data_IF_377695617637
#
_entry.id   IF_377695617637
#
_cell.length_a   1.000
_cell.length_b   1.000
_cell.length_c   1.000
_cell.angle_alpha   90.00
_cell.angle_beta   90.00
_cell.angle_gamma   90.00
#
_symmetry.space_group_name_H-M   'P 1'
#
loop_
_entity.id
_entity.type
_entity.pdbx_description
1 polymer ?
#
# COMPACT_ATOMS: atom_id res chain seq x y z
N UNK A 1 26.94 -0.60 -7.83
CA UNK A 1 27.21 -1.41 -6.70
C UNK A 1 26.40 -0.26 -5.87
N UNK A 2 24.80 -0.65 -6.01
CA UNK A 2 24.32 -0.27 -4.91
C UNK A 2 25.03 0.32 -3.54
N UNK A 3 24.81 1.54 -2.58
CA UNK A 3 25.22 2.13 -1.46
C UNK A 3 25.53 1.48 -0.44
N UNK A 4 23.93 0.21 -0.45
CA UNK A 4 23.81 -0.50 0.56
C UNK A 4 24.77 -1.80 0.66
N UNK A 5 25.38 -2.54 -0.32
CA UNK A 5 26.10 -3.08 -0.76
C UNK A 5 27.68 -2.93 -0.36
N UNK A 6 27.82 -1.46 -0.55
CA UNK A 6 28.85 -1.03 -0.20
C UNK A 6 29.01 -0.91 1.54
N UNK A 7 28.20 -0.50 1.88
CA UNK A 7 28.12 -0.34 3.68
C UNK A 7 27.91 -1.68 4.52
N UNK A 8 27.00 -2.55 3.85
CA UNK A 8 26.66 -3.68 4.26
C UNK A 8 27.87 -5.16 4.06
N UNK A 9 28.88 -4.56 3.54
CA UNK A 9 30.24 -5.73 3.65
C UNK A 9 30.98 -5.78 4.58
N UNK A 10 31.47 -4.77 5.66
CA UNK A 10 31.64 -4.99 6.90
C UNK A 10 31.11 -4.27 7.94
N UNK A 11 31.24 -4.91 9.09
CA UNK A 11 30.51 -4.41 10.01
C UNK A 11 31.22 -2.89 10.56
N UNK A 12 32.24 -3.25 10.63
CA UNK A 12 33.02 -1.44 10.34
C UNK A 12 32.32 -0.26 9.76
N UNK A 13 32.00 -0.61 8.08
CA UNK A 13 31.68 0.38 7.36
C UNK A 13 30.34 0.41 7.73
N UNK A 14 29.37 -0.72 8.12
CA UNK A 14 27.85 -0.32 8.75
C UNK A 14 27.72 0.59 10.07
N UNK A 15 28.45 0.59 10.79
CA UNK A 15 28.91 1.11 11.89
C UNK A 15 29.28 2.70 11.60
N UNK A 16 30.50 2.67 10.81
CA UNK A 16 30.55 3.90 10.09
C UNK A 16 28.99 4.31 9.26
N UNK A 17 28.77 3.78 8.98
CA UNK A 17 27.33 4.45 8.08
C UNK A 17 26.24 5.16 9.09
N UNK A 18 25.93 5.00 10.42
CA UNK A 18 25.12 4.38 10.91
C UNK A 18 25.59 5.58 12.19
N UNK A 19 26.55 5.76 12.75
CA UNK A 19 27.07 6.79 13.06
C UNK A 19 27.72 8.55 12.61
N UNK A 20 28.10 8.38 11.40
CA UNK A 20 28.58 9.43 10.53
C UNK A 20 27.59 9.44 9.64
N UNK A 21 27.64 8.67 8.62
CA UNK A 21 27.30 8.98 6.78
C UNK A 21 25.41 9.45 7.35
N UNK A 22 24.51 8.15 7.73
CA UNK A 22 23.13 8.70 8.27
C UNK A 22 22.98 9.83 8.84
N UNK A 23 23.49 10.69 10.10
CA UNK A 23 23.50 11.43 10.82
C UNK A 23 23.66 12.73 9.92
N UNK A 24 24.99 12.86 8.65
CA UNK A 24 25.58 13.58 8.25
C UNK A 24 24.66 14.04 6.70
N UNK A 25 24.19 13.28 6.11
CA UNK A 25 22.76 13.15 5.57
C UNK A 25 21.89 13.85 5.72
N UNK A 26 21.27 13.31 6.88
CA UNK A 26 20.20 13.88 8.25
C UNK A 26 20.18 15.41 8.43
N UNK A 27 21.81 15.90 8.47
CA UNK A 27 21.97 17.33 9.28
C UNK A 27 22.13 18.41 7.60
N UNK A 28 22.38 17.46 6.75
CA UNK A 28 22.66 18.75 5.55
C UNK A 28 21.18 18.52 4.38
N UNK A 29 20.32 17.48 5.18
CA UNK A 29 19.30 17.49 4.43
C UNK A 29 17.64 18.42 5.07
N UNK A 30 18.59 18.25 6.57
CA UNK A 30 17.17 19.51 7.75
C UNK A 30 17.68 20.89 7.33
N UNK A 31 19.10 21.37 6.87
CA UNK A 31 19.16 22.87 6.56
C UNK A 31 18.78 23.21 5.55
N UNK A 32 18.78 22.23 4.31
CA UNK A 32 18.63 22.09 3.01
C UNK A 32 16.49 22.60 3.02
N UNK A 33 16.33 21.51 4.26
CA UNK A 33 14.66 21.57 4.39
C UNK A 33 14.20 23.22 4.47
N UNK A 34 15.48 23.71 5.66
CA UNK A 34 14.88 24.94 6.14
C UNK A 34 15.22 25.83 5.20
N UNK A 35 16.32 26.48 4.65
CA UNK A 35 16.68 27.27 3.52
C UNK A 35 15.26 26.92 2.47
N UNK A 36 14.49 26.04 2.19
CA UNK A 36 13.81 26.06 1.22
C UNK A 36 12.11 26.20 1.66
N UNK A 37 12.05 27.00 3.13
CA UNK A 37 10.99 26.41 3.62
C UNK A 37 9.89 26.00 4.08
N UNK A 38 9.95 24.44 3.92
CA UNK A 38 9.91 23.03 4.24
C UNK A 38 9.20 22.75 5.63
N UNK A 39 10.00 23.68 6.51
CA UNK A 39 9.94 23.54 8.00
C UNK A 39 10.98 24.49 8.76
N UNK A 40 10.13 24.54 10.06
CA UNK A 40 10.21 25.76 10.55
C UNK A 40 11.73 26.15 11.51
N UNK A 41 12.01 24.79 11.45
CA UNK A 41 13.61 24.20 12.34
C UNK A 41 14.48 23.50 11.90
N UNK A 42 15.50 23.60 11.33
CA UNK A 42 16.78 22.49 11.47
C UNK A 42 16.86 21.41 12.25
N UNK A 43 16.75 22.10 13.17
CA UNK A 43 17.09 21.31 14.73
C UNK A 43 16.22 19.67 14.76
N UNK A 44 14.89 20.92 15.13
CA UNK A 44 13.70 19.63 14.80
C UNK A 44 13.77 18.66 14.08
N UNK A 45 13.94 18.83 12.61
CA UNK A 45 13.96 18.23 11.44
C UNK A 45 14.91 17.41 11.44
N UNK A 46 16.07 17.51 12.03
CA UNK A 46 17.55 16.72 11.92
C UNK A 46 17.16 15.22 13.19
N UNK A 47 16.43 16.24 14.31
CA UNK A 47 16.27 15.21 15.37
C UNK A 47 15.46 14.06 14.67
N UNK A 48 14.00 14.64 13.76
CA UNK A 48 13.17 13.65 13.86
C UNK A 48 13.74 12.80 12.52
N UNK A 49 14.46 13.29 11.38
CA UNK A 49 14.73 12.47 10.41
C UNK A 49 15.90 11.57 10.92
N UNK A 50 16.29 11.63 11.91
CA UNK A 50 17.57 10.50 12.30
C UNK A 50 16.55 10.30 13.46
N UNK A 51 15.99 10.09 14.20
CA UNK A 51 15.55 9.47 15.62
C UNK A 51 14.21 9.11 15.54
N UNK A 52 13.12 9.80 14.64
CA UNK A 52 11.78 9.33 14.75
C UNK A 52 11.33 9.54 12.96
N UNK A 53 11.90 8.69 12.14
CA UNK A 53 11.37 9.31 11.09
C UNK A 53 9.74 9.00 10.44
N UNK A 54 9.29 9.78 10.40
CA UNK A 54 7.84 9.88 9.47
C UNK A 54 7.61 9.71 8.01
N UNK A 55 8.35 9.91 7.48
CA UNK A 55 8.28 10.36 6.11
C UNK A 55 8.18 8.53 5.31
N UNK A 56 7.33 8.81 4.39
CA UNK A 56 6.89 7.76 4.04
C UNK A 56 8.12 6.86 3.07
N UNK A 57 9.19 7.04 2.60
CA UNK A 57 10.14 6.37 2.35
C UNK A 57 11.10 5.69 3.25
N UNK A 58 11.43 6.57 4.46
CA UNK A 58 11.92 6.07 5.53
C UNK A 58 10.86 4.44 6.16
N UNK A 59 9.40 5.11 6.39
CA UNK A 59 8.17 4.21 6.71
C UNK A 59 8.62 2.76 6.12
N UNK A 60 8.51 3.17 4.49
CA UNK A 60 7.93 1.87 3.56
C UNK A 60 9.40 1.14 3.74
N UNK A 61 10.82 1.53 3.61
CA UNK A 61 11.82 1.12 3.77
C UNK A 61 12.15 -0.06 4.84
N UNK A 62 11.39 0.68 5.90
CA UNK A 62 11.48 -0.05 7.65
C UNK A 62 10.41 -1.34 7.36
N UNK A 63 9.10 -1.15 6.89
CA UNK A 63 8.05 -2.38 6.13
C UNK A 63 8.88 -3.64 5.81
N UNK A 64 9.33 -2.87 4.25
CA UNK A 64 10.56 -4.18 3.48
C UNK A 64 11.10 -4.96 4.40
N UNK A 65 12.08 -4.13 5.26
CA UNK A 65 12.87 -4.88 6.56
C UNK A 65 12.06 -5.78 7.32
N UNK A 66 11.20 -5.33 8.27
CA UNK A 66 10.62 -5.90 9.00
C UNK A 66 9.70 -7.51 7.90
N UNK A 67 9.39 -6.86 6.64
CA UNK A 67 8.70 -8.42 5.74
C UNK A 67 9.94 -8.90 5.08
N UNK A 68 10.96 -8.70 4.77
CA UNK A 68 11.91 -8.94 4.60
C UNK A 68 12.31 -10.19 5.59
N UNK A 69 13.00 -10.11 6.36
CA UNK A 69 13.44 -10.39 8.03
C UNK A 69 12.67 -11.53 8.71
N UNK A 70 11.49 -11.77 8.35
CA UNK A 70 10.25 -12.18 8.98
C UNK A 70 10.15 -13.62 7.94
N UNK A 71 10.16 -12.73 6.83
CA UNK A 71 10.06 -13.84 5.64
C UNK A 71 11.03 -15.07 5.68
N UNK A 72 12.56 -14.41 6.15
CA UNK A 72 13.77 -14.96 6.33
C UNK A 72 13.46 -16.23 7.83
N UNK A 73 13.37 -15.15 8.69
CA UNK A 73 13.00 -15.97 9.49
C UNK A 73 12.26 -17.10 9.65
N UNK A 74 11.12 -16.98 9.53
CA UNK A 74 9.91 -18.09 9.43
C UNK A 74 10.01 -19.02 8.47
N UNK A 75 10.06 -18.65 7.72
CA UNK A 75 10.16 -19.17 6.06
C UNK A 75 8.86 -19.80 5.87
N UNK A 76 7.82 -18.97 6.43
CA UNK A 76 6.34 -18.82 5.76
C UNK A 76 6.48 -19.01 4.21
N UNK A 77 5.60 -19.87 4.09
CA UNK A 77 4.36 -19.31 2.87
C UNK A 77 4.06 -18.63 2.92
N UNK A 78 2.89 -17.99 3.40
CA UNK A 78 2.05 -16.81 3.79
C UNK A 78 2.68 -15.84 2.44
N UNK A 79 3.84 -15.69 2.31
CA UNK A 79 4.57 -14.84 1.91
C UNK A 79 4.52 -15.25 0.17
N UNK A 80 4.01 -16.09 -0.09
CA UNK A 80 4.29 -16.61 -1.49
C UNK A 80 2.53 -15.71 -2.02
N UNK A 81 2.05 -15.09 -1.17
CA UNK A 81 1.14 -14.09 -1.75
C UNK A 81 0.78 -12.84 -2.22
N UNK A 82 2.37 -12.60 -2.05
CA UNK A 82 2.37 -11.38 -2.50
C UNK A 82 2.37 -11.71 -4.46
N UNK A 83 2.48 -12.84 -5.07
CA UNK A 83 2.38 -13.42 -6.05
C UNK A 83 0.51 -13.05 -6.33
N UNK A 84 -0.08 -12.48 -7.19
CA UNK A 84 -1.86 -12.20 -7.49
C UNK A 84 -2.38 -13.34 -7.95
N UNK A 85 -1.53 -14.06 -8.23
CA UNK A 85 -2.17 -15.40 -8.84
C UNK A 85 -2.57 -16.15 -7.85
N UNK A 86 -1.44 -16.11 -6.82
CA UNK A 86 -1.50 -17.56 -5.81
C UNK A 86 -2.67 -16.81 -4.65
N UNK A 87 -2.36 -15.44 -4.16
CA UNK A 87 -3.69 -14.39 -4.15
C UNK A 87 -4.88 -14.65 -3.76
N UNK A 88 -5.50 -14.78 -5.54
CA UNK A 88 -6.92 -14.66 -6.07
C UNK A 88 -7.10 -16.48 -6.03
N UNK A 89 -5.99 -17.34 -5.78
CA UNK A 89 -6.78 -18.40 -5.73
C UNK A 89 -7.27 -18.60 -4.16
N UNK A 90 -5.95 -18.19 -3.18
CA UNK A 90 -6.27 -18.07 -2.08
C UNK A 90 -7.83 -17.73 -1.59
N UNK A 91 -7.60 -16.87 -1.62
CA UNK A 91 -9.28 -15.74 -1.75
C UNK A 91 -10.43 -16.46 -2.03
N UNK A 92 -10.45 -17.05 -2.83
CA UNK A 92 -11.47 -17.91 -3.44
C UNK A 92 -11.78 -19.29 -2.79
N UNK A 93 -10.82 -19.76 -2.47
CA UNK A 93 -10.43 -20.62 -1.58
C UNK A 93 -11.50 -20.74 -0.26
N UNK A 94 -10.93 -19.69 0.07
CA UNK A 94 -11.76 -19.54 1.53
C UNK A 94 -12.59 -18.53 1.58
N UNK A 95 -13.63 -18.15 0.53
CA UNK A 95 -15.05 -17.30 0.63
C UNK A 95 -14.56 -16.37 1.03
N UNK A 96 -13.27 -15.41 0.80
CA UNK A 96 -12.64 -13.71 0.53
C UNK A 96 -13.09 -13.14 -0.83
N UNK A 97 -14.19 -12.28 -0.80
CA UNK A 97 -13.94 -11.40 -2.06
C UNK A 97 -12.69 -10.68 -2.49
N UNK A 98 -12.79 -11.74 -3.69
CA UNK A 98 -11.14 -10.90 -4.34
C UNK A 98 -12.04 -10.57 -6.32
N UNK A 99 -10.97 -9.87 -6.31
CA UNK A 99 -11.73 -9.20 -8.15
C UNK A 99 -11.61 -10.87 -9.39
N UNK A 100 -13.12 -10.83 -9.98
CA UNK A 100 -13.29 -11.97 -10.49
C UNK A 100 -12.20 -12.10 -11.91
N UNK A 101 -12.17 -13.32 -11.74
CA UNK A 101 -11.04 -13.77 -13.32
C UNK A 101 -11.74 -14.45 -14.10
N UNK A 102 -12.00 -14.37 -15.67
CA UNK A 102 -12.48 -14.73 -16.50
C UNK A 102 -11.71 -16.34 -17.13
N UNK A 103 -12.43 -17.45 -16.87
CA UNK A 103 -12.30 -18.03 -17.18
C UNK A 103 -11.91 -18.68 -19.13
N UNK A 104 -12.62 -17.86 -19.58
CA UNK A 104 -12.67 -17.41 -21.27
C UNK A 104 -12.26 -16.22 -21.40
N UNK A 105 -11.50 -15.88 -22.56
CA UNK A 105 -10.99 -17.12 -23.25
C UNK A 105 -9.89 -17.72 -22.90
N UNK A 106 -9.30 -18.76 -23.38
CA UNK A 106 -8.24 -19.48 -22.82
C UNK A 106 -6.61 -18.74 -23.70
N UNK A 107 -7.03 -18.31 -24.56
CA UNK A 107 -6.03 -17.02 -25.22
C UNK A 107 -6.83 -15.65 -25.87
N UNK A 108 -6.24 -14.87 -25.34
CA UNK A 108 -6.89 -13.51 -25.72
C UNK A 108 -6.08 -13.20 -26.98
N UNK A 109 -6.36 -12.69 -28.05
CA UNK A 109 -5.36 -11.89 -29.13
C UNK A 109 -6.15 -10.41 -29.05
N UNK A 110 -5.21 -9.43 -28.82
CA UNK A 110 -5.19 -8.13 -29.20
C UNK A 110 -4.51 -8.11 -30.40
N UNK A 111 -5.18 -6.62 -30.86
CA UNK A 111 -4.36 -6.15 -32.14
C UNK A 111 -4.47 -4.55 -31.94
N UNK A 112 -3.45 -3.99 -32.68
CA UNK A 112 -3.44 -2.47 -32.82
C UNK A 112 -4.23 -2.85 -34.06
N UNK A 113 -4.91 -1.56 -34.32
CA UNK A 113 -5.70 -1.10 -35.72
C UNK A 113 -5.37 -1.06 -36.71
N UNK A 114 -4.26 -0.37 -36.79
CA UNK A 114 -2.93 -0.03 -37.44
C UNK A 114 -1.50 0.04 -37.63
N UNK A 115 -1.49 -0.96 -36.66
CA UNK A 115 0.18 -1.61 -36.97
C UNK A 115 -0.63 -3.10 -37.83
N UNK A 116 0.51 -2.48 -39.27
CA UNK A 116 0.42 -3.54 -40.02
C UNK A 116 1.49 -4.77 -40.09
N UNK A 117 1.66 -5.91 -40.87
CA UNK A 117 2.41 -6.65 -40.81
C UNK A 117 2.42 -7.34 -39.93
N UNK A 118 1.93 -7.63 -38.75
CA UNK A 118 1.47 -9.14 -37.91
C UNK A 118 2.26 -8.12 -36.51
N UNK A 119 3.05 -6.72 -36.65
CA UNK A 119 3.83 -5.63 -35.22
C UNK A 119 2.21 -5.40 -34.44
N UNK A 120 2.44 -5.45 -33.80
CA UNK A 120 1.14 -4.49 -32.67
C UNK A 120 0.68 -5.96 -32.13
N UNK A 121 0.78 -7.42 -32.61
CA UNK A 121 -0.46 -8.68 -32.11
C UNK A 121 0.17 -8.93 -30.73
N UNK A 122 -0.43 -9.04 -29.74
CA UNK A 122 -0.38 -9.52 -28.32
C UNK A 122 -0.85 -11.04 -28.17
N UNK A 123 -0.53 -11.79 -27.83
CA UNK A 123 -1.41 -13.19 -28.05
C UNK A 123 -1.12 -13.39 -26.37
N UNK A 124 -2.34 -13.63 -25.62
CA UNK A 124 -2.09 -13.32 -24.11
C UNK A 124 -2.62 -14.94 -23.70
N UNK A 125 -2.03 -15.82 -23.08
CA UNK A 125 -2.82 -17.11 -22.85
C UNK A 125 -3.17 -16.69 -20.98
N UNK A 126 -4.17 -17.19 -20.84
CA UNK A 126 -5.02 -17.30 -19.40
C UNK A 126 -4.23 -17.90 -19.05
N UNK A 127 -4.25 -17.37 -17.26
CA UNK A 127 -3.43 -18.50 -16.45
C UNK A 127 -4.56 -19.38 -15.99
N UNK A 128 -5.72 -19.44 -15.86
CA UNK A 128 -6.31 -20.46 -15.70
C UNK A 128 -6.29 -21.60 -16.70
N UNK A 129 -5.86 -21.53 -17.57
CA UNK A 129 -5.31 -22.58 -18.79
C UNK A 129 -3.95 -22.91 -19.10
N UNK A 130 -3.08 -22.74 -17.73
CA UNK A 130 -1.75 -22.62 -17.82
C UNK A 130 -0.55 -21.34 -18.78
N UNK A 131 -1.67 -20.56 -18.95
CA UNK A 131 -0.80 -19.19 -19.05
C UNK A 131 -0.01 -18.62 -17.87
N UNK A 132 0.43 -16.73 -17.87
CA UNK A 132 0.27 -16.35 -17.64
C UNK A 132 -0.01 -14.85 -17.21
N UNK A 133 -1.77 -14.71 -18.00
CA UNK A 133 -1.84 -13.69 -18.00
C UNK A 133 -3.35 -13.91 -17.03
N UNK A 134 -3.74 -13.18 -16.13
CA UNK A 134 -4.67 -12.95 -15.40
C UNK A 134 -5.73 -11.70 -16.50
N UNK A 135 -6.73 -12.69 -16.93
CA UNK A 135 -7.63 -12.11 -17.70
C UNK A 135 -8.81 -12.00 -16.61
N UNK A 136 -9.57 -10.41 -16.87
CA UNK A 136 -10.71 -10.08 -15.99
C UNK A 136 -11.71 -8.84 -16.80
N UNK A 137 -12.75 -8.86 -16.66
CA UNK A 137 -13.79 -7.76 -16.44
C UNK A 137 -13.39 -6.49 -15.58
N UNK A 138 -13.38 -5.84 -16.53
CA UNK A 138 -13.25 -3.98 -16.10
C UNK A 138 -14.02 -3.94 -14.65
N UNK A 139 -13.58 -3.78 -13.31
CA UNK A 139 -14.17 -3.52 -12.66
C UNK A 139 -14.69 -2.14 -12.36
N UNK A 140 -15.94 -1.83 -12.21
CA UNK A 140 -16.51 0.06 -12.26
C UNK A 140 -15.96 0.40 -10.76
N UNK A 141 -16.29 1.50 -10.61
CA UNK A 141 -16.94 2.23 -9.00
C UNK A 141 -18.06 2.43 -9.01
N UNK A 142 -19.14 1.95 -7.96
CA UNK A 142 -20.10 2.10 -7.45
C UNK A 142 -20.87 3.84 -7.30
N UNK A 143 -21.96 3.66 -7.08
CA UNK A 143 -23.15 5.07 -7.55
C UNK A 143 -22.38 5.82 -6.45
N UNK A 144 -22.08 5.76 -5.05
CA UNK A 144 -21.59 6.44 -4.16
C UNK A 144 -20.71 7.21 -4.46
N UNK A 145 -19.23 6.81 -5.05
CA UNK A 145 -18.13 6.92 -5.16
C UNK A 145 -17.94 7.94 -6.71
N UNK A 146 -19.14 7.83 -7.37
CA UNK A 146 -19.19 8.24 -9.10
C UNK A 146 -19.56 9.69 -9.03
N UNK A 147 -20.44 9.97 -7.27
CA UNK A 147 -20.86 10.88 -7.09
C UNK A 147 -19.90 12.53 -6.51
N UNK A 148 -18.49 11.73 -6.01
CA UNK A 148 -17.41 12.11 -5.71
C UNK A 148 -16.12 12.24 -6.64
N UNK A 149 -16.11 11.60 -7.55
CA UNK A 149 -15.28 11.71 -8.79
C UNK A 149 -15.54 11.94 -10.22
N UNK A 150 -14.43 12.51 -10.82
CA UNK A 150 -14.96 12.45 -12.50
C UNK A 150 -15.95 11.61 -13.17
N UNK A 151 -16.66 11.97 -14.35
CA UNK A 151 -17.48 10.58 -15.13
C UNK A 151 -16.14 10.02 -15.35
N UNK A 152 -14.88 9.82 -16.10
CA UNK A 152 -14.34 9.10 -16.31
C UNK A 152 -13.16 8.97 -15.92
N UNK A 153 -13.23 8.78 -14.44
CA UNK A 153 -12.50 8.30 -13.27
C UNK A 153 -12.15 6.92 -13.88
N UNK A 154 -10.58 6.42 -13.23
CA UNK A 154 -10.43 5.05 -12.92
C UNK A 154 -11.15 4.73 -11.94
N UNK A 155 -11.14 3.33 -11.30
CA UNK A 155 -11.43 2.13 -10.41
C UNK A 155 -10.56 2.74 -9.21
N UNK A 156 -11.41 3.60 -8.20
CA UNK A 156 -10.88 4.30 -7.18
C UNK A 156 -10.75 3.28 -6.18
N UNK A 157 -9.84 3.33 -5.44
CA UNK A 157 -9.42 2.16 -3.97
C UNK A 157 -9.37 2.32 -2.96
N UNK A 158 -9.16 2.02 -2.17
CA UNK A 158 -9.01 1.90 -0.50
C UNK A 158 -7.65 1.09 -0.23
N UNK A 159 -6.61 1.94 0.03
CA UNK A 159 -5.99 0.80 0.81
C UNK A 159 -5.62 0.86 2.35
N UNK A 160 -6.04 -0.33 2.99
CA UNK A 160 -6.48 -0.42 4.43
C UNK A 160 -4.81 -1.47 4.45
N UNK A 161 -4.06 -0.77 5.43
CA UNK A 161 -2.90 -1.38 6.22
C UNK A 161 -3.26 -2.42 7.01
N UNK A 162 -2.68 -3.36 7.44
CA UNK A 162 -3.38 -4.12 8.24
C UNK A 162 -1.82 -5.04 9.01
N UNK A 163 -1.84 -5.57 10.56
CA UNK A 163 -0.75 -6.21 11.04
C UNK A 163 -1.16 -6.84 11.72
N UNK A 164 -0.19 -8.49 11.80
CA UNK A 164 -0.16 -9.25 12.52
C UNK A 164 0.61 -10.30 13.12
N UNK A 165 0.47 -10.53 14.72
CA UNK A 165 1.41 -10.94 15.07
C UNK A 165 1.93 -12.68 15.29
N UNK A 166 1.22 -12.82 14.18
CA UNK A 166 1.08 -14.76 13.68
C UNK A 166 2.90 -15.52 13.98
N UNK A 167 3.48 -14.53 13.10
CA UNK A 167 4.82 -15.02 12.80
C UNK A 167 5.43 -15.07 14.34
N UNK A 168 5.22 -14.39 15.16
CA UNK A 168 5.96 -14.73 16.68
C UNK A 168 6.20 -15.84 17.11
N UNK A 169 5.19 -16.83 16.92
CA UNK A 169 5.40 -18.39 17.44
C UNK A 169 6.47 -18.85 16.28
N UNK A 170 6.65 -18.88 15.47
CA UNK A 170 7.44 -19.22 14.53
C UNK A 170 9.11 -18.73 14.95
N UNK A 171 8.76 -17.47 15.47
CA UNK A 171 10.11 -17.13 15.82
C UNK A 171 10.09 -17.34 17.04
N UNK A 172 9.70 -17.78 17.64
CA UNK A 172 10.07 -18.52 18.96
C UNK A 172 9.77 -18.05 20.25
N UNK A 173 9.02 -16.85 20.36
CA UNK A 173 7.96 -16.13 20.94
C UNK A 173 6.85 -16.69 21.17
N UNK A 174 6.39 -17.00 22.78
CA UNK A 174 5.06 -18.04 22.90
C UNK A 174 4.17 -16.54 23.17
N UNK A 175 2.75 -16.86 22.70
CA UNK A 175 2.03 -15.98 22.71
C UNK A 175 0.75 -15.91 22.00
N UNK A 176 -0.82 -15.77 22.91
CA UNK A 176 -2.14 -16.01 22.22
C UNK A 176 -1.73 -15.43 20.90
N UNK A 177 -1.92 -15.93 19.83
CA UNK A 177 -2.48 -14.75 18.94
C UNK A 177 -3.72 -13.81 18.65
N UNK A 178 -3.13 -12.89 18.37
CA UNK A 178 -4.01 -11.91 18.40
C UNK A 178 -4.49 -11.81 16.94
N UNK A 179 -5.68 -11.17 17.17
CA UNK A 179 -6.29 -10.98 15.59
C UNK A 179 -5.56 -9.57 14.90
N UNK A 180 -5.41 -9.68 13.76
CA UNK A 180 -5.07 -8.87 12.69
C UNK A 180 -5.92 -7.19 12.89
N UNK A 181 -4.95 -6.43 13.02
CA UNK A 181 -5.86 -5.09 13.32
C UNK A 181 -5.57 -3.84 12.14
N UNK A 182 -6.15 -3.21 11.42
CA UNK A 182 -6.31 -2.43 10.52
C UNK A 182 -5.39 -0.69 11.37
N UNK A 183 -4.44 -0.30 11.35
CA UNK A 183 -3.87 1.00 11.60
C UNK A 183 -3.45 1.90 10.39
N UNK A 184 -3.73 1.71 9.35
CA UNK A 184 -3.97 2.91 8.38
C UNK A 184 -4.43 2.61 7.29
N UNK A 185 -5.63 3.56 6.93
CA UNK A 185 -6.92 3.68 5.78
C UNK A 185 -6.50 4.75 4.81
N UNK A 186 -6.44 4.67 3.19
CA UNK A 186 -6.43 6.01 2.73
C UNK A 186 -7.42 5.38 1.48
N UNK A 187 -8.43 6.41 1.34
CA UNK A 187 -8.68 6.14 -0.48
C UNK A 187 -8.36 7.29 -1.11
N UNK A 188 -8.13 6.48 -2.58
CA UNK A 188 -7.13 6.76 -3.80
C UNK A 188 -8.16 7.09 -4.90
N UNK A 189 -8.77 8.18 -4.67
CA UNK A 189 -9.73 9.35 -5.83
C UNK A 189 -8.89 9.40 -7.05
N UNK A 190 -9.69 8.81 -8.04
CA UNK A 190 -9.14 8.77 -9.37
C UNK A 190 -9.08 9.57 -10.13
N UNK A 191 -7.98 10.31 -10.93
CA UNK A 191 -8.32 11.56 -11.91
C UNK A 191 -8.74 11.25 -12.88
N UNK A 192 -9.14 12.05 -13.62
CA UNK A 192 -10.02 12.27 -15.25
C UNK A 192 -8.98 11.92 -16.19
N UNK A 193 -9.17 10.96 -17.35
CA UNK A 193 -8.14 10.78 -18.01
C UNK A 193 -7.13 9.64 -17.97
N UNK A 194 -6.98 9.22 -16.24
CA UNK A 194 -5.70 7.85 -15.96
C UNK A 194 -6.60 6.66 -16.24
N UNK A 195 -5.49 5.50 -16.20
CA UNK A 195 -5.83 4.53 -17.11
C UNK A 195 -5.72 3.72 -15.39
N UNK A 196 -5.43 4.07 -14.13
CA UNK A 196 -5.13 3.68 -12.92
C UNK A 196 -5.44 4.78 -11.87
N UNK A 197 -5.66 4.04 -10.63
CA UNK A 197 -5.51 5.45 -9.51
C UNK A 197 -4.21 5.55 -9.34
N UNK A 198 -3.39 4.89 -10.12
CA UNK A 198 -1.69 5.61 -10.01
C UNK A 198 -1.74 7.28 -9.59
N UNK A 199 -2.48 7.25 -10.59
CA UNK A 199 -3.00 9.42 -11.01
C UNK A 199 -4.21 9.27 -9.50
N UNK A 200 -4.06 9.57 -8.14
CA UNK A 200 -5.03 9.84 -7.40
C UNK A 200 -4.43 11.17 -6.59
N UNK A 201 -6.09 11.36 -5.43
CA UNK A 201 -5.94 12.31 -4.19
C UNK A 201 -5.52 11.12 -3.36
N UNK A 202 -5.07 11.13 -2.43
CA UNK A 202 -4.91 10.10 -1.84
C UNK A 202 -5.68 10.80 -0.01
N UNK A 203 -6.79 10.67 -0.13
CA UNK A 203 -7.53 10.85 1.01
C UNK A 203 -7.73 10.15 2.53
N UNK A 204 -7.21 10.90 3.55
CA UNK A 204 -6.89 10.19 4.68
C UNK A 204 -8.47 9.39 5.31
N UNK A 205 -8.52 8.35 5.83
CA UNK A 205 -9.61 7.86 6.78
C UNK A 205 -9.10 7.45 8.02
N UNK A 206 -8.89 8.63 9.16
CA UNK A 206 -8.47 8.52 10.45
C UNK A 206 -9.45 7.63 11.44
N UNK A 207 -9.39 6.78 11.38
CA UNK A 207 -9.99 5.17 12.22
C UNK A 207 -11.12 4.82 11.31
N UNK A 208 -11.34 4.23 10.08
CA UNK A 208 -12.17 3.46 9.35
C UNK A 208 -13.02 2.82 9.93
N UNK A 209 -12.63 2.27 11.18
CA UNK A 209 -13.84 1.38 12.27
C UNK A 209 -14.64 2.36 12.28
N UNK A 210 -14.41 3.72 12.89
CA UNK A 210 -14.92 4.09 14.11
C UNK A 210 -16.25 5.31 13.25
N UNK A 211 -15.03 5.81 12.07
CA UNK A 211 -15.57 6.73 11.53
C UNK A 211 -15.48 6.28 10.02
N UNK A 212 -16.03 6.51 9.17
CA UNK A 212 -16.37 5.97 7.44
C UNK A 212 -15.87 8.33 6.82
N UNK A 213 -15.57 8.77 7.96
CA UNK A 213 -15.23 10.20 7.30
C UNK A 213 -14.16 10.65 6.78
N UNK A 214 -13.69 11.27 4.92
CA UNK A 214 -12.59 11.52 4.66
C UNK A 214 -11.94 12.48 5.14
N UNK A 215 -10.77 12.56 5.62
CA UNK A 215 -9.94 13.44 6.35
C UNK A 215 -9.26 14.39 5.44
N UNK A 216 -8.03 14.89 5.75
CA UNK A 216 -7.49 15.50 4.47
C UNK A 216 -6.75 14.58 3.53
N UNK A 217 -6.62 15.36 2.41
CA UNK A 217 -6.13 14.11 1.33
C UNK A 217 -4.45 14.80 1.37
N UNK A 218 -3.20 14.41 0.42
CA UNK A 218 -2.16 14.37 0.17
C UNK A 218 -2.43 13.98 -1.66
N UNK A 219 -0.94 14.40 -2.26
CA UNK A 219 -0.61 13.94 -3.26
C UNK A 219 0.48 13.04 -3.17
N UNK A 220 1.06 11.95 -4.09
CA UNK A 220 2.08 10.81 -4.54
C UNK A 220 2.93 11.32 -5.59
N UNK A 221 2.20 12.70 -6.44
CA UNK A 221 2.41 12.45 -7.86
C UNK A 221 4.64 12.83 -7.59
N UNK A 222 4.93 13.18 -7.08
CA UNK A 222 6.57 12.61 -6.41
C UNK A 222 7.16 11.14 -6.89
N UNK A 223 6.41 10.41 -6.11
CA UNK A 223 7.00 9.43 -5.87
C UNK A 223 7.10 8.07 -7.56
N UNK A 224 6.22 8.23 -8.10
CA UNK A 224 6.54 7.94 -9.05
C UNK A 224 7.54 8.85 -10.53
N UNK A 225 7.82 10.40 -10.18
CA UNK A 225 9.13 11.07 -10.60
C UNK A 225 10.53 10.06 -10.77
N UNK A 226 10.70 9.54 -12.02
CA UNK A 226 11.78 9.13 -12.53
C UNK A 226 12.92 9.70 -13.16
N UNK A 227 14.40 9.79 -12.77
CA UNK A 227 15.58 10.08 -13.72
C UNK A 227 15.22 11.94 -13.40
N UNK A 228 15.23 12.92 -14.61
CA UNK A 228 15.35 14.34 -14.39
C UNK A 228 14.32 14.97 -13.68
N UNK A 229 13.00 14.46 -13.95
CA UNK A 229 12.34 14.92 -13.70
C UNK A 229 11.43 14.94 -12.61
N UNK A 230 12.37 14.29 -11.46
CA UNK A 230 12.34 14.30 -10.09
C UNK A 230 13.07 15.23 -9.33
N UNK A 231 14.01 16.47 -10.53
CA UNK A 231 14.53 17.18 -9.46
C UNK A 231 13.42 18.71 -9.60
N UNK A 232 13.73 19.16 -8.51
CA UNK A 232 13.23 20.12 -8.24
C UNK A 232 11.25 19.63 -7.79
N UNK A 233 10.65 18.51 -7.73
CA UNK A 233 9.75 18.04 -7.16
C UNK A 233 9.57 18.13 -5.89
N UNK A 234 8.22 18.59 -5.32
CA UNK A 234 8.24 19.09 -4.12
C UNK A 234 8.13 17.28 -3.58
N UNK A 235 9.50 16.87 -2.59
CA UNK A 235 9.92 16.02 -1.86
C UNK A 235 8.54 15.50 -0.96
N UNK A 236 7.65 16.61 -0.65
CA UNK A 236 6.42 15.91 -0.07
C UNK A 236 5.84 17.56 -0.33
N UNK A 237 4.46 17.10 -0.44
CA UNK A 237 2.88 18.16 -0.52
C UNK A 237 3.13 18.37 0.65
N UNK A 238 2.13 19.39 1.19
CA UNK A 238 2.29 19.65 2.97
C UNK A 238 1.35 18.44 3.20
N UNK A 239 1.54 17.71 3.36
CA UNK A 239 0.39 16.65 4.36
C UNK A 239 -1.00 17.17 4.72
N UNK A 240 -1.65 16.77 4.41
CA UNK A 240 -3.30 16.93 4.11
C UNK A 240 -3.35 18.49 4.32
N UNK A 241 -2.94 19.10 2.76
CA UNK A 241 -3.67 20.16 2.33
C UNK A 241 -4.89 20.12 0.91
N UNK A 242 -5.05 18.78 0.88
CA UNK A 242 -6.19 18.81 -0.09
C UNK A 242 -7.45 18.96 0.62
N UNK A 243 -8.16 19.00 -0.08
CA UNK A 243 -9.79 18.57 0.84
C UNK A 243 -11.09 18.75 -0.42
N UNK A 244 -9.64 19.13 -1.86
CA UNK A 244 -11.05 19.29 -2.79
C UNK A 244 -10.22 18.30 -4.01
N UNK A 245 -11.37 17.55 -5.13
CA UNK A 245 -10.60 17.09 -5.69
C UNK A 245 -9.99 17.56 -6.67
N UNK A 246 -9.44 18.04 -7.49
CA UNK A 246 -8.51 18.45 -8.54
C UNK A 246 -9.37 18.82 -10.11
N UNK A 247 -10.24 17.67 -10.56
CA UNK A 247 -10.89 17.73 -11.68
C UNK A 247 -12.05 17.69 -11.86
N UNK A 248 -12.92 18.03 -10.46
CA UNK A 248 -14.17 18.40 -10.52
C UNK A 248 -14.95 19.41 -9.54
N UNK A 249 -13.59 19.65 -8.57
CA UNK A 249 -14.19 20.76 -7.47
C UNK A 249 -15.02 20.42 -6.18
N UNK A 250 -15.39 18.99 -6.04
CA UNK A 250 -15.76 18.41 -4.87
C UNK A 250 -15.13 18.45 -3.56
N UNK A 251 -15.36 19.20 -2.52
CA UNK A 251 -14.98 19.14 -1.02
C UNK A 251 -14.82 17.51 -0.89
N UNK A 252 -14.09 16.67 -0.76
CA UNK A 252 -13.84 15.43 -0.40
C UNK A 252 -13.96 15.03 1.16
N UNK A 253 -13.05 16.05 2.30
CA UNK A 253 -13.00 16.77 3.13
C UNK A 253 -14.52 16.38 3.85
N UNK A 254 -14.72 15.62 5.04
CA UNK A 254 -16.15 15.63 5.78
C UNK A 254 -16.94 14.62 5.00
N UNK A 255 -16.41 13.96 3.34
CA UNK A 255 -17.21 12.93 2.79
C UNK A 255 -17.17 11.81 3.64
N UNK A 256 -18.52 11.47 3.30
CA UNK A 256 -18.80 10.03 4.01
C UNK A 256 -18.27 9.00 3.05
N UNK A 257 -17.35 7.82 2.56
CA UNK A 257 -16.63 6.72 2.44
C UNK A 257 -17.94 5.61 2.64
N UNK A 258 -19.11 5.31 2.55
CA UNK A 258 -19.84 4.26 3.00
C UNK A 258 -19.12 2.84 2.65
N UNK A 259 -19.15 1.85 3.65
CA UNK A 259 -18.49 0.76 3.41
C UNK A 259 -16.59 0.67 4.12
N UNK A 260 -16.38 2.02 3.64
CA UNK A 260 -14.72 1.78 4.58
C UNK A 260 -14.73 0.63 6.06
N UNK A 261 -15.50 1.35 7.09
CA UNK A 261 -15.37 -0.05 8.27
C UNK A 261 -15.42 -1.09 7.72
N UNK A 262 -16.43 -1.78 6.41
CA UNK A 262 -16.26 -3.45 6.47
C UNK A 262 -15.07 -4.00 5.69
N UNK A 263 -14.87 -2.56 4.43
CA UNK A 263 -13.38 -2.68 4.01
C UNK A 263 -12.44 -3.05 4.75
N UNK A 264 -12.44 -2.22 6.02
CA UNK A 264 -11.14 -2.70 6.96
C UNK A 264 -11.58 -4.05 7.80
N UNK A 265 -12.31 -4.03 8.09
CA UNK A 265 -12.92 -5.38 8.48
C UNK A 265 -12.73 -6.74 7.63
N UNK A 266 -13.06 -7.06 6.48
CA UNK A 266 -12.24 -7.72 5.35
C UNK A 266 -11.23 -7.84 5.01
N UNK A 267 -10.32 -6.44 5.64
CA UNK A 267 -9.15 -6.80 4.80
C UNK A 267 -8.22 -7.65 6.32
N UNK A 268 -8.59 -7.27 7.44
CA UNK A 268 -8.35 -7.86 8.70
C UNK A 268 -8.81 -9.56 8.97
N UNK A 269 -9.49 -10.03 8.93
CA UNK A 269 -9.93 -11.28 8.42
C UNK A 269 -9.40 -11.81 7.54
N UNK A 270 -9.01 -11.09 6.04
CA UNK A 270 -7.98 -11.52 5.11
C UNK A 270 -7.10 -11.61 5.42
N UNK A 271 -6.48 -11.34 6.36
CA UNK A 271 -5.21 -11.33 7.04
C UNK A 271 -4.75 -12.72 7.96
N UNK A 272 -5.52 -12.64 8.64
CA UNK A 272 -5.94 -13.83 10.25
C UNK A 272 -6.07 -14.91 9.39
N UNK A 273 -7.02 -15.17 8.30
CA UNK A 273 -7.28 -16.30 7.06
C UNK A 273 -6.06 -16.57 6.24
N UNK A 274 -5.42 -15.69 5.48
CA UNK A 274 -4.88 -16.13 4.54
C UNK A 274 -3.71 -16.25 4.84
N UNK A 275 -2.89 -15.26 5.64
CA UNK A 275 -1.93 -14.96 6.19
C UNK A 275 -0.92 -14.54 7.00
N UNK A 276 -1.72 -15.39 8.29
CA UNK A 276 -1.77 -14.56 9.69
C UNK A 276 0.18 -14.82 10.12
N UNK A 277 1.46 -15.09 9.23
CA UNK A 277 2.71 -15.06 9.79
C UNK A 277 3.25 -14.10 8.99
N UNK A 278 2.21 -13.18 7.79
CA UNK A 278 2.64 -11.77 7.38
C UNK A 278 2.86 -11.00 8.85
N UNK A 279 3.94 -10.20 8.88
CA UNK A 279 3.87 -9.35 9.92
C UNK A 279 3.12 -8.27 9.40
N UNK A 280 2.86 -7.22 7.96
CA UNK A 280 2.14 -6.19 7.70
C UNK A 280 1.67 -6.37 5.96
N UNK A 281 0.70 -6.12 5.90
CA UNK A 281 0.04 -6.36 4.74
C UNK A 281 -1.07 -4.81 4.37
N UNK A 282 -0.80 -4.39 3.33
CA UNK A 282 -1.40 -3.55 2.27
C UNK A 282 -2.57 -3.77 0.94
N UNK A 283 -3.50 -3.64 1.89
CA UNK A 283 -4.80 -4.62 0.52
C UNK A 283 -5.59 -3.02 0.02
N UNK A 284 -5.30 -3.82 -1.43
CA UNK A 284 -6.23 -2.36 -2.24
C UNK A 284 -7.64 -3.27 -2.53
N UNK A 285 -8.63 -2.31 -1.90
CA UNK A 285 -10.20 -2.71 -1.72
C UNK A 285 -10.60 -2.16 -3.11
N UNK A 286 -11.23 -2.34 -3.96
CA UNK A 286 -12.46 -1.95 -4.65
C UNK A 286 -13.70 -1.59 -3.98
N UNK A 287 -14.67 -0.79 -4.45
CA UNK A 287 -16.03 -0.74 -4.25
C UNK A 287 -16.60 -0.50 -5.49
N UNK A 288 -17.01 -1.64 -5.99
CA UNK A 288 -17.93 -2.15 -7.05
C UNK A 288 -19.75 -1.76 -6.58
N UNK A 289 -20.53 -1.89 -7.62
CA UNK A 289 -21.78 -1.93 -7.71
C UNK A 289 -22.47 -2.94 -6.88
N UNK A 290 -23.42 -2.60 -6.17
CA UNK A 290 -24.35 -3.58 -5.23
C UNK A 290 -25.04 -4.76 -6.23
N UNK A 291 -24.82 -5.53 -5.96
CA UNK A 291 -25.01 -7.54 -5.99
C UNK A 291 -26.72 -7.21 -6.16
N UNK A 292 -27.15 -6.25 -5.01
CA UNK A 292 -28.61 -6.42 -4.94
C UNK A 292 -29.56 -5.96 -5.87
N UNK A 293 -30.79 -6.30 -6.05
CA UNK A 293 -31.62 -6.50 -7.31
C UNK A 293 -31.81 -4.82 -6.95
N UNK A 294 -31.68 -4.05 -8.39
CA UNK A 294 -31.30 -2.77 -8.44
C UNK A 294 -30.12 -1.84 -8.40
N UNK A 295 -29.38 -2.34 -7.55
CA UNK A 295 -27.95 -1.80 -7.49
C UNK A 295 -28.26 -0.82 -5.90
N UNK A 296 -29.29 -0.86 -5.28
CA UNK A 296 -29.78 -0.06 -4.25
C UNK A 296 -28.63 -0.26 -3.22
N UNK A 297 -28.34 -1.92 -2.77
CA UNK A 297 -27.43 -2.25 -1.76
C UNK A 297 -26.10 -1.41 -1.46
N UNK A 298 -25.52 -1.95 -0.02
CA UNK A 298 -24.18 -1.14 -0.15
C UNK A 298 -23.24 -1.71 -1.02
N UNK A 299 -22.22 -1.00 -1.28
CA UNK A 299 -20.96 -1.45 -2.07
C UNK A 299 -20.86 -2.68 -2.19
N UNK A 300 -20.12 -3.70 -3.42
CA UNK A 300 -19.47 -4.76 -3.37
C UNK A 300 -18.13 -4.67 -3.10
N UNK A 301 -17.85 -5.17 -1.95
CA UNK A 301 -16.42 -4.97 -1.91
C UNK A 301 -15.20 -6.40 -2.11
N UNK A 302 -14.57 -6.14 -3.19
CA UNK A 302 -13.15 -6.92 -3.66
C UNK A 302 -12.23 -6.49 -3.14
N UNK A 303 -11.49 -7.53 -2.91
CA UNK A 303 -9.53 -7.17 -2.65
C UNK A 303 -8.73 -7.49 -4.46
N UNK A 304 -8.47 -6.76 -4.39
CA UNK A 304 -7.70 -6.59 -5.94
C UNK A 304 -6.29 -7.41 -5.46
N UNK A 305 -5.31 -7.29 -4.91
CA UNK A 305 -3.99 -7.73 -4.36
C UNK A 305 -3.67 -6.98 -2.99
N UNK A 306 -2.41 -7.69 -2.21
CA UNK A 306 -1.69 -7.50 -1.20
C UNK A 306 -0.54 -7.25 -1.52
N UNK A 307 -0.11 -6.01 -0.75
CA UNK A 307 1.35 -5.76 -0.66
C UNK A 307 1.83 -6.12 0.51
N UNK A 308 2.98 -7.03 0.54
CA UNK A 308 3.70 -7.56 1.71
C UNK A 308 4.85 -6.40 2.64
N UNK A 309 5.50 -6.07 1.49
CA UNK A 309 6.31 -4.64 1.09
C UNK A 309 5.62 -3.18 1.27
N UNK A 310 4.33 -2.82 2.03
CA UNK A 310 3.47 -1.69 2.49
C UNK A 310 4.32 -0.65 2.69
N UNK A 311 3.49 0.81 1.44
CA UNK A 311 3.59 2.07 1.90
C UNK A 311 1.85 2.07 3.01
N UNK A 312 2.32 3.38 4.08
CA UNK A 312 0.52 4.40 4.12
C UNK A 312 0.36 5.08 3.35
N UNK A 313 0.45 5.31 2.55
CA UNK A 313 0.10 6.79 1.66
C UNK A 313 -0.06 7.65 1.89
N UNK A 314 0.73 8.03 3.02
CA UNK A 314 0.29 9.29 3.85
C UNK A 314 -0.59 9.53 4.68
N UNK A 315 -1.73 8.15 4.75
CA UNK A 315 -2.55 8.23 5.94
C UNK A 315 -2.06 8.15 7.56
N UNK A 316 -2.97 8.71 7.97
CA UNK A 316 -3.10 8.66 9.59
C UNK A 316 -2.45 7.39 9.85
N UNK A 317 -1.43 6.98 10.97
CA UNK A 317 -1.25 5.73 11.35
C UNK A 317 -1.31 5.64 12.93
N UNK A 318 -2.01 4.63 12.73
CA UNK A 318 -2.17 4.23 14.51
C UNK A 318 -0.65 4.23 15.48
N UNK A 319 0.29 5.01 15.50
CA UNK A 319 1.41 4.70 15.82
C UNK A 319 2.06 3.68 17.17
N UNK A 320 1.19 4.11 18.05
CA UNK A 320 1.54 3.21 19.43
C UNK A 320 1.21 1.58 18.75
N UNK A 321 0.30 1.22 18.37
CA UNK A 321 0.20 -0.38 17.56
C UNK A 321 1.10 -0.69 16.70
N UNK A 322 1.32 0.27 16.02
CA UNK A 322 2.42 -0.02 14.96
C UNK A 322 3.62 -0.27 15.53
N UNK A 323 4.46 0.42 16.53
CA UNK A 323 5.37 0.81 16.90
C UNK A 323 5.61 -0.75 17.65
N UNK A 324 4.40 -1.21 18.77
CA UNK A 324 4.36 -2.61 19.37
C UNK A 324 4.18 -3.42 18.61
N UNK A 325 3.82 -3.23 17.38
CA UNK A 325 3.69 -4.58 16.63
C UNK A 325 5.18 -4.47 15.96
N UNK A 326 6.19 -3.70 15.44
CA UNK A 326 7.25 -3.42 15.19
C UNK A 326 8.77 -4.00 16.17
N UNK A 327 8.39 -3.27 17.71
CA UNK A 327 9.05 -3.80 18.49
C UNK A 327 9.20 -5.01 18.98
N UNK A 328 8.21 -5.94 18.76
CA UNK A 328 7.67 -7.42 19.07
C UNK A 328 8.58 -8.07 17.57
N UNK A 329 8.41 -7.89 16.84
CA UNK A 329 8.96 -8.94 15.59
C UNK A 329 9.87 -8.50 15.59
N UNK A 330 10.99 -7.22 15.36
CA UNK A 330 12.32 -7.12 15.89
C UNK A 330 12.91 -7.68 17.05
N UNK A 331 12.07 -7.64 18.19
CA UNK A 331 12.49 -8.57 18.93
C UNK A 331 13.02 -10.39 18.97
N UNK A 332 11.84 -10.69 18.23
CA UNK A 332 11.93 -11.67 17.90
C UNK A 332 12.78 -12.25 16.95
N UNK A 333 12.81 -11.83 15.83
CA UNK A 333 14.17 -12.02 14.64
C UNK A 333 15.71 -11.88 15.76
N UNK A 334 15.66 -11.03 16.68
CA UNK A 334 16.92 -11.02 16.99
C UNK A 334 17.20 -12.50 17.96
N UNK A 335 16.05 -12.97 18.69
CA UNK A 335 15.79 -13.90 19.49
C UNK A 335 16.59 -14.85 18.54
N UNK A 336 16.01 -14.99 16.78
CA UNK A 336 15.98 -15.94 16.29
C UNK A 336 17.09 -15.80 15.87
N UNK A 337 18.01 -14.92 15.43
CA UNK A 337 19.12 -14.70 15.24
C UNK A 337 20.12 -15.37 15.48
N UNK A 338 19.68 -15.24 16.96
CA UNK A 338 21.38 -15.76 18.18
C UNK A 338 21.35 -17.36 18.23
N UNK A 339 20.12 -18.37 17.81
CA UNK A 339 20.06 -19.69 17.45
C UNK A 339 21.11 -20.04 16.47
#
# INVERSE_FOLDING_TARGET
VPLSELVARSRLHAVAAALVLIPFAAFIGSIYRRCRGLEASASACFARSLLAPRDWLQLWRLNCRLASMTALASQSKDFDLEDKWVFIKACQANGIPVTPVMDMPVTLVAKDVNEEGGMGIHVLKNVMHGGQWILQEKLENCAALNKLLPKEAPLSTMRVVTGSRGALSLLGVPGKQEKAKSFCTVWRAGRAGAATDHSSVMMDLPDARKNELLGKGSSSAHWYARGLKSLGMPLSTADGANSVHPDTGVILSGCRLEGAAAAAELCERAHDTLMPTVPLAGWDVAFCPSKDKGGAGPPELVLLEANLSCNFFRGSVAWEEYGSLLDAHFAAIDVWRRR
#
